data_IF_867615416508
#
_entry.id   IF_867615416508
#
_cell.length_a   1.000
_cell.length_b   1.000
_cell.length_c   1.000
_cell.angle_alpha   90.00
_cell.angle_beta   90.00
_cell.angle_gamma   90.00
#
_symmetry.space_group_name_H-M   'P 1'
#
loop_
_entity.id
_entity.type
_entity.pdbx_description
1 polymer ?
#
# COMPACT_ATOMS: atom_id res chain seq x y z
N UNK A 1 -42.58 5.78 -40.16
CA UNK A 1 -43.16 5.36 -38.78
C UNK A 1 -43.00 3.41 -39.11
N UNK A 2 -41.36 3.19 -39.48
CA UNK A 2 -40.35 3.10 -38.26
C UNK A 2 -40.55 1.44 -37.71
N UNK A 3 -40.49 0.44 -37.94
CA UNK A 3 -40.59 -0.86 -38.12
C UNK A 3 -39.30 -1.34 -37.67
N UNK A 4 -39.37 -1.85 -36.41
CA UNK A 4 -38.60 -2.96 -35.70
C UNK A 4 -36.86 -3.71 -36.35
N UNK A 5 -36.21 -3.19 -34.83
CA UNK A 5 -35.46 -4.95 -34.73
C UNK A 5 -34.06 -4.96 -35.64
N UNK A 6 -32.87 -4.41 -34.71
CA UNK A 6 -31.45 -4.21 -35.37
C UNK A 6 -30.87 -4.89 -33.91
N UNK A 7 -30.95 -5.99 -34.15
CA UNK A 7 -29.57 -6.55 -32.89
C UNK A 7 -28.74 -7.21 -34.05
N UNK A 8 -27.29 -6.58 -33.20
CA UNK A 8 -26.14 -6.77 -34.05
C UNK A 8 -25.44 -8.22 -34.06
N UNK A 9 -25.24 -8.89 -35.14
CA UNK A 9 -24.56 -10.08 -35.83
C UNK A 9 -23.61 -10.62 -35.49
N UNK A 10 -23.18 -11.69 -34.81
CA UNK A 10 -22.32 -11.97 -35.75
C UNK A 10 -22.31 -13.97 -35.14
N UNK A 11 -22.83 -15.13 -35.38
CA UNK A 11 -22.84 -16.23 -35.23
C UNK A 11 -21.86 -16.83 -36.99
N UNK A 12 -21.19 -17.40 -36.90
CA UNK A 12 -20.82 -18.59 -37.81
C UNK A 12 -19.01 -18.50 -38.59
N UNK A 13 -18.33 -19.90 -38.11
CA UNK A 13 -17.65 -20.73 -39.41
C UNK A 13 -16.27 -20.44 -38.97
N UNK A 14 -15.39 -21.50 -38.96
CA UNK A 14 -14.42 -22.31 -39.12
C UNK A 14 -13.49 -21.83 -40.47
N UNK A 15 -12.62 -21.75 -40.52
CA UNK A 15 -11.80 -21.81 -41.31
C UNK A 15 -10.01 -23.07 -40.71
N UNK A 16 -10.32 -24.21 -41.28
CA UNK A 16 -8.93 -24.76 -41.82
C UNK A 16 -7.86 -24.27 -42.35
N UNK A 17 -6.92 -24.12 -42.33
CA UNK A 17 -5.77 -24.00 -43.09
C UNK A 17 -4.82 -25.40 -43.23
N UNK A 18 -4.97 -26.38 -45.00
CA UNK A 18 -4.09 -27.45 -44.62
C UNK A 18 -2.80 -26.40 -45.85
N UNK A 19 -1.80 -27.07 -45.28
CA UNK A 19 -0.85 -26.84 -46.26
C UNK A 19 -0.11 -28.49 -46.52
N UNK A 20 -0.40 -29.24 -47.17
CA UNK A 20 0.57 -30.35 -47.75
C UNK A 20 2.13 -29.39 -48.31
N UNK A 21 2.75 -30.56 -49.01
CA UNK A 21 3.78 -31.21 -49.51
C UNK A 21 4.79 -30.82 -48.17
N UNK A 22 6.20 -32.44 -48.59
CA UNK A 22 6.67 -32.90 -49.06
C UNK A 22 7.30 -34.14 -49.45
N UNK A 23 7.68 -35.42 -49.37
CA UNK A 23 8.69 -36.22 -49.13
C UNK A 23 9.92 -36.04 -49.93
N UNK A 24 10.85 -36.34 -49.45
CA UNK A 24 12.35 -36.45 -50.01
C UNK A 24 12.92 -37.66 -49.23
N UNK A 25 13.33 -38.81 -49.84
CA UNK A 25 14.04 -39.85 -49.20
C UNK A 25 15.03 -39.29 -49.84
N UNK A 26 16.51 -39.60 -49.33
CA UNK A 26 18.17 -39.71 -49.99
C UNK A 26 18.71 -40.26 -49.30
N UNK A 27 19.58 -41.13 -49.16
CA UNK A 27 20.70 -42.15 -48.96
C UNK A 27 21.63 -41.33 -47.88
N UNK A 28 22.27 -42.16 -47.16
CA UNK A 28 23.50 -41.48 -46.60
C UNK A 28 24.52 -41.19 -46.87
N UNK A 29 25.27 -40.42 -46.90
CA UNK A 29 26.52 -40.51 -46.65
C UNK A 29 27.58 -40.41 -45.31
N UNK A 30 28.20 -41.24 -44.90
CA UNK A 30 29.13 -41.02 -44.12
C UNK A 30 29.85 -39.47 -44.17
N UNK A 31 30.10 -38.78 -42.70
CA UNK A 31 31.52 -38.95 -42.01
C UNK A 31 31.50 -37.79 -41.10
N UNK A 32 32.78 -37.68 -40.13
CA UNK A 32 33.35 -37.01 -39.14
C UNK A 32 32.80 -35.60 -38.85
N UNK A 33 32.79 -35.42 -37.66
CA UNK A 33 32.79 -34.32 -36.47
C UNK A 33 32.38 -33.02 -36.52
N UNK A 34 31.91 -32.53 -35.33
CA UNK A 34 31.65 -31.38 -34.64
C UNK A 34 31.51 -31.14 -33.42
N UNK A 35 31.59 -31.14 -32.18
CA UNK A 35 31.35 -30.66 -31.09
C UNK A 35 30.20 -29.68 -30.64
N UNK A 36 29.62 -29.88 -30.16
CA UNK A 36 28.14 -28.92 -29.71
C UNK A 36 27.68 -29.45 -28.37
N UNK A 37 27.64 -27.97 -27.86
CA UNK A 37 27.86 -28.25 -26.25
C UNK A 37 26.34 -29.04 -25.78
N UNK A 38 25.89 -29.98 -24.34
CA UNK A 38 24.87 -30.52 -24.06
C UNK A 38 23.80 -29.73 -23.97
N UNK A 39 22.49 -30.13 -24.51
CA UNK A 39 21.38 -29.40 -24.78
C UNK A 39 20.65 -30.31 -23.33
N UNK A 40 20.26 -28.64 -22.47
CA UNK A 40 19.84 -29.41 -21.13
C UNK A 40 18.48 -30.01 -21.52
N UNK A 41 18.24 -31.40 -20.93
CA UNK A 41 16.82 -32.15 -20.91
C UNK A 41 16.09 -31.53 -19.97
N UNK A 42 15.05 -30.89 -20.51
CA UNK A 42 13.88 -30.28 -19.97
C UNK A 42 13.68 -30.86 -18.45
N UNK A 43 14.07 -30.68 -17.23
CA UNK A 43 13.24 -30.68 -16.16
C UNK A 43 12.62 -31.08 -15.74
N UNK A 44 11.35 -31.58 -15.04
CA UNK A 44 10.02 -31.84 -15.24
C UNK A 44 9.48 -33.21 -14.25
N UNK A 45 8.60 -32.91 -14.05
CA UNK A 45 7.93 -33.89 -12.75
C UNK A 45 6.52 -34.53 -13.89
N UNK A 46 6.69 -36.10 -14.29
CA UNK A 46 5.12 -36.51 -14.56
C UNK A 46 4.35 -36.70 -13.60
N UNK A 47 3.19 -35.46 -13.66
CA UNK A 47 1.93 -35.96 -12.20
C UNK A 47 0.81 -36.46 -13.24
N UNK A 48 0.30 -37.38 -12.74
CA UNK A 48 -0.93 -37.78 -12.90
C UNK A 48 -1.98 -37.20 -12.43
N UNK A 49 -2.75 -36.37 -13.21
CA UNK A 49 -4.17 -35.40 -13.53
C UNK A 49 -5.18 -36.32 -14.53
N UNK A 50 -6.39 -36.48 -13.25
CA UNK A 50 -7.13 -37.07 -14.05
C UNK A 50 -7.42 -38.21 -14.96
N UNK A 51 -6.15 -39.03 -14.82
CA UNK A 51 -6.23 -40.22 -15.06
C UNK A 51 -5.03 -40.16 -16.58
N UNK A 52 -4.78 -38.76 -16.61
CA UNK A 52 -3.81 -38.72 -18.09
C UNK A 52 -2.52 -38.38 -16.99
N UNK A 53 -1.21 -39.16 -18.04
CA UNK A 53 0.20 -38.44 -17.23
C UNK A 53 0.24 -36.82 -17.80
N UNK A 54 0.32 -36.34 -17.09
CA UNK A 54 0.91 -34.55 -17.51
C UNK A 54 2.52 -34.24 -17.19
N UNK A 55 3.15 -33.66 -18.08
CA UNK A 55 4.51 -33.38 -17.92
C UNK A 55 4.51 -32.01 -17.58
N UNK A 56 4.47 -31.96 -16.06
CA UNK A 56 4.62 -30.30 -15.59
C UNK A 56 6.66 -30.11 -15.66
N UNK A 57 6.71 -29.47 -16.59
CA UNK A 57 8.46 -28.07 -16.87
C UNK A 57 8.57 -27.52 -15.54
N UNK A 58 10.02 -27.97 -14.90
CA UNK A 58 10.67 -27.76 -13.31
C UNK A 58 10.00 -26.30 -12.85
N UNK A 59 9.69 -25.11 -14.02
CA UNK A 59 9.41 -23.84 -13.63
C UNK A 59 8.05 -23.64 -12.74
N UNK A 60 7.35 -25.14 -13.47
CA UNK A 60 5.56 -24.90 -12.86
C UNK A 60 5.32 -25.46 -11.79
N UNK A 61 6.62 -26.36 -11.58
CA UNK A 61 6.28 -27.76 -10.38
C UNK A 61 5.80 -26.76 -9.52
N UNK A 62 6.45 -25.59 -8.61
CA UNK A 62 6.23 -24.97 -7.15
C UNK A 62 4.43 -24.81 -7.00
N UNK A 63 3.90 -23.97 -8.13
CA UNK A 63 2.71 -23.77 -8.55
C UNK A 63 1.72 -24.96 -8.32
N UNK A 64 1.96 -25.93 -9.08
CA UNK A 64 1.39 -27.18 -8.99
C UNK A 64 1.19 -27.64 -7.62
N UNK A 65 1.92 -27.35 -7.35
CA UNK A 65 2.80 -28.47 -5.75
C UNK A 65 1.57 -27.43 -4.67
N UNK A 66 1.95 -26.36 -4.96
CA UNK A 66 1.08 -25.22 -3.93
C UNK A 66 -0.69 -25.49 -4.07
N UNK A 67 -0.91 -25.59 -5.36
CA UNK A 67 -2.55 -26.08 -5.70
C UNK A 67 -2.68 -27.51 -5.22
N UNK A 68 -1.70 -28.30 -5.22
CA UNK A 68 -2.34 -29.54 -4.65
C UNK A 68 -2.39 -29.98 -3.05
N UNK A 69 -1.25 -28.78 -2.45
CA UNK A 69 -1.43 -28.81 -1.32
C UNK A 69 -2.53 -27.78 -0.76
N UNK A 70 -3.45 -27.23 -1.35
CA UNK A 70 -4.38 -26.08 -0.79
C UNK A 70 -5.22 -26.93 -1.38
N UNK A 71 -5.95 -27.90 -2.43
CA UNK A 71 -6.21 -28.95 -2.61
C UNK A 71 -6.57 -29.97 -1.38
N UNK A 72 -5.27 -30.33 -0.69
CA UNK A 72 -5.23 -31.58 0.13
C UNK A 72 -6.23 -30.73 1.71
N UNK A 73 -6.11 -29.23 1.93
CA UNK A 73 -6.39 -28.72 2.80
C UNK A 73 -8.16 -28.41 2.80
N UNK A 74 -8.19 -28.01 1.61
CA UNK A 74 -9.64 -27.81 1.55
C UNK A 74 -10.72 -29.10 1.43
N UNK A 75 -9.84 -30.35 1.09
CA UNK A 75 -10.35 -31.82 0.89
C UNK A 75 -10.33 -32.02 2.25
N UNK A 76 -9.46 -32.12 3.27
CA UNK A 76 -9.51 -32.39 4.69
C UNK A 76 -10.82 -31.53 5.49
N UNK A 77 -10.52 -29.95 5.10
CA UNK A 77 -11.63 -29.56 6.04
C UNK A 77 -13.09 -29.63 5.54
N UNK A 78 -13.01 -30.16 4.12
CA UNK A 78 -14.42 -30.71 3.52
C UNK A 78 -15.10 -32.07 4.39
N UNK A 79 -13.81 -32.94 4.58
CA UNK A 79 -14.47 -34.04 5.13
C UNK A 79 -14.44 -33.59 6.71
N UNK A 80 -14.06 -32.86 7.21
CA UNK A 80 -14.25 -32.80 8.62
C UNK A 80 -15.74 -31.88 8.70
N UNK A 81 -16.35 -31.28 7.65
CA UNK A 81 -16.86 -30.72 7.55
C UNK A 81 -18.40 -31.40 7.16
N UNK A 82 -18.35 -32.76 6.63
CA UNK A 82 -19.08 -33.41 6.22
C UNK A 82 -18.84 -34.59 7.67
N UNK A 83 -18.44 -34.49 7.92
CA UNK A 83 -18.60 -35.73 9.75
C UNK A 83 -19.22 -34.58 10.53
N UNK A 84 -18.86 -33.29 10.98
CA UNK A 84 -19.72 -32.39 11.42
C UNK A 84 -21.12 -32.46 11.30
N UNK A 85 -21.39 -32.21 10.33
CA UNK A 85 -22.78 -32.19 9.54
C UNK A 85 -23.66 -33.56 9.89
N UNK A 86 -23.11 -35.16 9.87
CA UNK A 86 -23.65 -36.20 9.84
C UNK A 86 -23.32 -36.51 11.86
N UNK A 87 -22.80 -35.67 12.30
CA UNK A 87 -23.29 -35.62 13.57
C UNK A 87 -23.94 -34.66 14.34
N UNK A 88 -24.04 -33.74 13.13
CA UNK A 88 -25.84 -32.51 13.65
C UNK A 88 -26.69 -33.14 13.77
N UNK A 89 -26.76 -33.93 12.36
CA UNK A 89 -28.01 -34.73 12.05
C UNK A 89 -28.39 -36.04 12.57
N UNK A 90 -27.23 -36.22 13.35
CA UNK A 90 -27.83 -37.69 14.57
C UNK A 90 -28.25 -37.11 15.61
N UNK A 91 -27.98 -35.82 15.79
CA UNK A 91 -28.28 -35.24 17.25
C UNK A 91 -29.69 -35.15 16.94
N UNK A 92 -30.17 -34.14 15.79
CA UNK A 92 -31.02 -33.61 15.43
C UNK A 92 -32.31 -34.61 15.66
N UNK A 93 -32.04 -36.01 15.15
CA UNK A 93 -33.17 -37.58 14.71
C UNK A 93 -32.60 -37.96 15.92
N UNK A 94 -32.10 -37.74 17.01
CA UNK A 94 -32.19 -37.72 18.52
C UNK A 94 -33.52 -37.13 18.78
N UNK A 95 -33.04 -35.85 18.70
CA UNK A 95 -34.42 -35.07 19.51
C UNK A 95 -35.51 -35.19 18.14
N UNK A 96 -35.60 -36.09 17.63
CA UNK A 96 -36.73 -36.39 16.88
C UNK A 96 -36.88 -35.31 15.48
N UNK A 97 -35.85 -35.07 15.27
CA UNK A 97 -35.77 -33.48 13.74
C UNK A 97 -35.80 -34.14 12.64
N UNK A 98 -36.05 -33.84 11.56
CA UNK A 98 -35.47 -35.03 10.29
C UNK A 98 -33.86 -34.39 9.79
N UNK A 99 -33.66 -33.68 10.20
CA UNK A 99 -32.58 -32.56 9.80
C UNK A 99 -31.91 -31.92 10.56
N UNK A 100 -30.66 -31.70 10.86
CA UNK A 100 -29.66 -30.33 11.79
C UNK A 100 -30.45 -29.39 11.65
N UNK A 101 -30.84 -28.74 10.41
CA UNK A 101 -31.46 -27.53 9.94
C UNK A 101 -32.41 -26.79 10.72
N UNK A 102 -33.69 -28.04 10.57
CA UNK A 102 -35.08 -28.03 11.37
C UNK A 102 -34.66 -28.67 13.12
N UNK A 103 -33.65 -28.87 13.38
CA UNK A 103 -33.14 -28.59 14.72
C UNK A 103 -32.88 -27.51 15.23
N UNK A 104 -31.84 -26.58 14.25
CA UNK A 104 -31.18 -25.55 14.86
C UNK A 104 -32.38 -24.45 14.35
N UNK A 105 -33.20 -24.49 13.53
CA UNK A 105 -34.00 -23.07 13.17
C UNK A 105 -35.12 -23.52 14.67
N UNK A 106 -35.53 -24.54 15.08
CA UNK A 106 -36.73 -25.22 16.00
C UNK A 106 -35.87 -24.34 17.90
N UNK A 107 -34.46 -24.72 17.90
CA UNK A 107 -33.81 -24.06 18.78
C UNK A 107 -33.41 -22.77 18.98
N UNK A 108 -33.08 -21.78 17.97
CA UNK A 108 -33.09 -20.33 17.43
C UNK A 108 -34.74 -20.03 17.86
N UNK A 109 -35.52 -20.46 17.59
CA UNK A 109 -37.21 -20.31 17.70
C UNK A 109 -37.68 -20.22 19.40
N UNK A 110 -36.77 -21.19 20.15
CA UNK A 110 -37.06 -21.32 21.75
C UNK A 110 -36.48 -20.40 22.01
N UNK A 111 -35.04 -20.24 21.69
CA UNK A 111 -34.29 -19.42 22.29
C UNK A 111 -34.83 -17.43 22.02
N UNK A 112 -35.41 -17.91 20.90
CA UNK A 112 -35.84 -16.44 20.22
C UNK A 112 -37.21 -15.74 21.84
N UNK A 113 -37.91 -17.09 21.94
CA UNK A 113 -39.36 -17.11 22.99
C UNK A 113 -38.87 -16.96 23.99
N UNK A 114 -37.87 -17.31 24.78
CA UNK A 114 -36.98 -17.23 25.98
C UNK A 114 -36.31 -15.59 25.95
N UNK A 115 -36.06 -15.15 25.39
CA UNK A 115 -35.53 -13.86 25.49
C UNK A 115 -36.67 -13.03 25.30
N UNK A 116 -37.85 -13.25 24.46
CA UNK A 116 -38.83 -12.01 24.29
C UNK A 116 -40.04 -12.26 26.11
N UNK A 117 -40.06 -13.54 26.20
CA UNK A 117 -40.60 -13.68 27.77
C UNK A 117 -39.58 -13.08 28.70
N UNK A 118 -38.33 -13.53 28.66
CA UNK A 118 -37.06 -12.56 29.50
C UNK A 118 -37.48 -10.74 29.86
N UNK A 119 -37.95 -10.32 28.37
CA UNK A 119 -37.59 -8.63 27.88
C UNK A 119 -38.99 -8.55 28.22
N UNK A 120 -40.04 -9.38 28.23
CA UNK A 120 -41.35 -8.93 28.73
C UNK A 120 -41.62 -9.18 30.43
N UNK A 121 -41.45 -9.77 31.12
CA UNK A 121 -41.25 -9.68 32.10
C UNK A 121 -40.49 -8.35 32.81
N UNK A 122 -39.17 -8.48 31.90
CA UNK A 122 -38.16 -6.96 32.61
C UNK A 122 -39.25 -5.94 32.15
N UNK A 123 -39.40 -5.79 30.91
CA UNK A 123 -40.83 -4.42 30.75
C UNK A 123 -41.86 -4.01 31.24
N UNK A 124 -42.43 -5.51 32.01
CA UNK A 124 -43.70 -5.68 32.51
C UNK A 124 -45.05 -5.09 31.37
N UNK A 125 -44.48 -6.01 30.12
CA UNK A 125 -45.38 -5.40 28.77
C UNK A 125 -45.70 -7.27 28.62
N UNK A 126 -46.76 -7.53 28.03
CA UNK A 126 -47.46 -8.98 26.92
C UNK A 126 -46.25 -9.01 26.00
N UNK A 127 -45.90 -10.21 26.19
CA UNK A 127 -44.75 -10.93 25.04
C UNK A 127 -45.39 -10.68 23.39
N UNK A 128 -46.13 -10.68 23.35
CA UNK A 128 -47.04 -10.31 22.06
C UNK A 128 -46.90 -8.08 21.46
N UNK A 129 -46.80 -7.87 22.26
CA UNK A 129 -46.38 -6.24 22.15
C UNK A 129 -44.64 -6.47 21.65
N UNK A 130 -44.10 -7.35 22.09
CA UNK A 130 -42.45 -7.29 21.78
C UNK A 130 -42.15 -8.23 20.60
N UNK A 131 -43.28 -9.25 20.23
CA UNK A 131 -43.13 -9.79 18.42
C UNK A 131 -43.41 -8.92 17.60
N UNK A 132 -44.58 -8.12 17.67
CA UNK A 132 -45.28 -7.29 17.10
C UNK A 132 -44.96 -5.59 16.81
N UNK A 133 -44.02 -5.45 17.92
CA UNK A 133 -43.88 -4.06 17.73
C UNK A 133 -42.23 -3.62 17.84
N UNK A 134 -42.21 -4.21 19.27
CA UNK A 134 -40.49 -4.26 19.63
C UNK A 134 -39.32 -4.99 19.16
N UNK A 135 -39.30 -5.76 18.14
CA UNK A 135 -38.88 -6.75 17.43
C UNK A 135 -38.44 -6.28 15.56
N UNK A 136 -39.68 -5.69 15.28
CA UNK A 136 -39.70 -5.01 14.17
C UNK A 136 -39.12 -3.71 14.24
N UNK A 137 -39.16 -2.78 15.88
CA UNK A 137 -38.95 -1.76 15.69
C UNK A 137 -37.29 -1.44 15.95
N UNK A 138 -36.69 -2.43 16.96
CA UNK A 138 -35.21 -3.10 17.20
C UNK A 138 -34.38 -3.43 15.60
N UNK A 139 -35.29 -4.07 14.61
CA UNK A 139 -34.76 -4.32 13.44
C UNK A 139 -34.24 -3.03 12.68
N UNK A 140 -35.44 -2.09 12.14
CA UNK A 140 -35.40 -0.97 11.49
C UNK A 140 -34.39 -0.16 11.99
N UNK A 141 -34.42 0.12 13.56
CA UNK A 141 -33.08 0.44 14.34
C UNK A 141 -32.11 0.58 14.18
N UNK A 142 -31.56 -0.81 14.10
CA UNK A 142 -30.04 -1.94 13.81
C UNK A 142 -29.96 -1.69 12.29
N UNK A 143 -31.19 -1.02 11.05
CA UNK A 143 -30.37 -1.12 10.24
C UNK A 143 -30.13 0.52 9.53
N UNK A 144 -30.87 1.27 10.26
CA UNK A 144 -30.76 2.63 10.08
C UNK A 144 -29.49 2.97 10.88
N UNK A 145 -28.89 2.61 11.74
CA UNK A 145 -27.61 2.79 12.45
C UNK A 145 -26.78 2.43 11.75
N UNK A 146 -27.22 1.21 10.81
CA UNK A 146 -26.01 0.16 10.14
C UNK A 146 -26.06 1.10 8.70
N UNK A 147 -26.89 2.13 8.27
CA UNK A 147 -26.83 2.57 7.42
C UNK A 147 -26.55 4.22 7.24
N UNK A 148 -26.50 4.71 8.55
CA UNK A 148 -25.75 5.89 8.82
C UNK A 148 -24.39 5.61 9.58
N UNK A 149 -24.00 4.45 9.68
CA UNK A 149 -22.64 4.30 9.91
C UNK A 149 -21.96 4.30 8.61
N UNK A 150 -22.59 3.66 7.90
CA UNK A 150 -22.42 3.28 6.03
C UNK A 150 -21.86 4.59 5.37
N UNK A 151 -23.09 5.32 5.32
CA UNK A 151 -23.02 7.23 5.18
C UNK A 151 -21.66 7.86 5.65
N UNK A 152 -21.50 7.64 6.89
CA UNK A 152 -20.17 8.23 7.30
C UNK A 152 -19.10 8.19 7.96
N UNK A 153 -18.76 6.74 7.06
CA UNK A 153 -18.29 6.23 6.95
C UNK A 153 -17.58 6.73 5.52
N UNK A 154 -18.71 6.54 4.56
CA UNK A 154 -18.15 7.17 2.67
C UNK A 154 -18.11 8.75 2.85
N UNK A 155 -18.31 9.52 3.83
CA UNK A 155 -18.50 10.83 4.04
C UNK A 155 -16.81 11.40 4.71
N UNK A 156 -16.30 10.35 5.01
CA UNK A 156 -14.75 10.33 6.07
C UNK A 156 -14.11 9.81 5.20
N UNK A 157 -13.82 8.88 4.36
CA UNK A 157 -13.34 8.36 3.10
C UNK A 157 -13.56 9.68 2.10
N UNK A 158 -14.39 10.49 1.88
CA UNK A 158 -14.43 11.38 0.45
C UNK A 158 -14.08 12.66 0.93
N UNK A 159 -14.06 12.99 2.36
CA UNK A 159 -13.26 14.33 3.11
C UNK A 159 -11.70 13.56 2.96
N UNK A 160 -11.37 12.79 3.14
CA UNK A 160 -9.95 12.16 3.16
C UNK A 160 -9.29 12.51 1.44
N UNK A 161 -10.06 11.82 0.73
CA UNK A 161 -9.99 11.58 -0.57
C UNK A 161 -9.85 13.15 -1.11
N UNK A 162 -10.65 14.12 -0.41
CA UNK A 162 -10.60 15.68 -1.31
C UNK A 162 -9.53 16.36 -0.50
N UNK A 163 -9.29 16.27 0.85
CA UNK A 163 -8.29 16.90 1.33
C UNK A 163 -6.53 15.71 0.64
N UNK A 164 -6.63 14.47 0.50
CA UNK A 164 -5.70 14.61 -0.54
C UNK A 164 -5.15 14.87 -1.74
N UNK A 165 -6.02 15.36 -2.59
CA UNK A 165 -6.71 15.84 -3.65
C UNK A 165 -6.09 17.01 -3.80
N UNK A 166 -6.27 17.97 -2.65
CA UNK A 166 -6.27 19.34 -2.51
C UNK A 166 -4.54 19.74 -2.31
N UNK A 167 -4.23 18.98 -1.41
CA UNK A 167 -2.91 18.72 -0.95
C UNK A 167 -1.92 18.46 -2.34
N UNK A 168 -2.31 17.63 -3.08
CA UNK A 168 -1.75 17.07 -4.34
C UNK A 168 -1.40 18.39 -5.41
N UNK A 169 -2.88 19.31 -5.42
CA UNK A 169 -2.61 20.38 -5.78
C UNK A 169 -2.15 21.81 -5.49
N UNK A 170 -1.69 21.88 -4.06
CA UNK A 170 -1.24 22.88 -3.98
C UNK A 170 0.33 22.93 -3.38
N UNK A 171 0.73 22.96 -4.64
CA UNK A 171 2.38 22.76 -4.94
C UNK A 171 3.37 24.14 -3.78
N UNK A 172 2.60 24.99 -3.45
CA UNK A 172 3.32 25.98 -2.53
C UNK A 172 3.23 25.30 -1.35
N UNK A 173 2.43 25.19 -0.76
CA UNK A 173 2.32 23.90 0.67
C UNK A 173 2.99 23.07 0.73
N UNK A 174 2.35 22.02 -0.27
CA UNK A 174 3.08 21.02 -0.74
C UNK A 174 4.03 20.66 -1.93
N UNK A 175 4.74 21.02 -1.78
CA UNK A 175 6.13 21.04 -2.65
C UNK A 175 6.23 19.27 -2.90
N UNK A 176 6.11 18.95 -3.98
CA UNK A 176 6.44 17.49 -4.47
C UNK A 176 5.75 16.22 -3.39
N UNK A 177 4.12 16.65 -3.48
CA UNK A 177 3.49 15.30 -2.46
C UNK A 177 3.20 14.10 -3.10
N UNK A 178 3.28 14.32 -4.08
CA UNK A 178 2.86 13.10 -4.99
C UNK A 178 4.15 12.16 -4.61
N UNK A 179 4.99 12.52 -4.28
CA UNK A 179 6.40 11.84 -4.40
C UNK A 179 6.23 10.71 -2.15
N UNK A 180 5.44 11.71 -1.77
CA UNK A 180 5.44 11.58 0.01
C UNK A 180 3.96 11.01 0.28
N UNK A 181 3.23 10.99 -0.70
CA UNK A 181 1.71 10.48 -0.73
C UNK A 181 1.60 9.13 0.23
N UNK A 182 2.29 8.16 -0.05
CA UNK A 182 1.73 7.14 0.51
C UNK A 182 2.32 7.42 1.71
N UNK A 183 3.30 7.24 2.53
CA UNK A 183 4.10 7.68 3.29
C UNK A 183 3.32 8.51 4.61
N UNK A 184 2.99 9.77 4.30
CA UNK A 184 1.64 10.77 4.40
C UNK A 184 0.73 9.81 5.08
N UNK A 185 0.03 8.89 3.90
CA UNK A 185 -1.24 8.25 4.06
C UNK A 185 -0.55 6.92 5.58
N UNK A 186 0.37 6.48 5.49
CA UNK A 186 0.89 5.64 6.63
C UNK A 186 1.11 5.93 7.75
N UNK A 187 1.64 7.12 7.87
CA UNK A 187 2.17 7.97 8.87
C UNK A 187 0.35 8.32 10.40
N UNK A 188 -0.22 9.21 8.82
CA UNK A 188 -1.33 9.48 9.46
C UNK A 188 -2.52 7.99 10.04
N UNK A 189 -2.33 7.06 8.93
CA UNK A 189 -2.93 5.83 9.32
C UNK A 189 -2.55 4.64 10.83
N UNK A 190 -1.19 5.09 10.97
CA UNK A 190 -0.45 4.37 12.50
C UNK A 190 -0.43 5.01 13.17
N UNK A 191 -0.22 6.65 13.42
CA UNK A 191 -0.11 7.48 14.02
C UNK A 191 -1.18 8.18 14.83
N UNK A 192 -2.14 8.40 14.16
CA UNK A 192 -3.00 9.31 14.43
C UNK A 192 -2.48 10.60 13.96
N UNK A 193 -2.00 10.80 12.92
CA UNK A 193 -1.87 12.55 13.13
C UNK A 193 -2.74 12.78 11.36
N UNK A 194 -2.76 14.06 11.80
CA UNK A 194 -3.56 14.72 10.07
C UNK A 194 -2.67 14.52 9.05
N UNK A 195 -2.91 14.82 7.82
CA UNK A 195 -2.31 14.47 6.80
C UNK A 195 -1.78 15.59 6.84
N UNK A 196 -1.29 16.97 7.33
CA UNK A 196 -0.73 18.00 6.77
C UNK A 196 0.46 17.54 7.88
N UNK A 197 0.14 17.29 9.29
CA UNK A 197 1.64 17.13 10.21
C UNK A 197 1.84 15.68 9.80
N UNK A 198 1.62 14.38 9.24
CA UNK A 198 2.39 13.34 7.95
C UNK A 198 3.26 13.81 7.58
N UNK A 199 2.67 14.90 6.26
CA UNK A 199 3.58 14.99 5.08
C UNK A 199 4.88 16.02 5.97
N UNK A 200 4.55 16.50 7.10
CA UNK A 200 5.89 17.40 7.22
C UNK A 200 6.58 16.82 8.19
N UNK A 201 6.42 15.66 8.60
CA UNK A 201 7.02 14.63 9.35
C UNK A 201 7.84 14.15 8.14
N UNK A 202 7.38 13.40 7.49
CA UNK A 202 7.59 12.95 5.93
C UNK A 202 8.60 13.49 5.45
N UNK A 203 8.50 14.79 4.90
CA UNK A 203 9.40 15.65 4.17
C UNK A 203 10.47 16.29 5.33
N UNK A 204 10.25 16.05 6.02
CA UNK A 204 11.76 16.43 7.34
C UNK A 204 12.76 16.37 6.91
N UNK A 205 13.30 15.06 6.84
CA UNK A 205 14.95 15.10 6.55
C UNK A 205 15.62 15.42 5.46
N UNK A 206 14.17 15.67 4.07
CA UNK A 206 14.91 16.12 2.90
C UNK A 206 15.03 17.66 3.08
N UNK A 207 13.96 18.42 3.48
CA UNK A 207 13.98 19.66 4.07
C UNK A 207 15.38 20.15 4.43
N UNK A 208 15.41 19.45 5.63
CA UNK A 208 16.66 19.68 6.31
C UNK A 208 17.91 19.56 5.68
N UNK A 209 18.12 18.43 4.79
CA UNK A 209 19.58 18.56 3.65
C UNK A 209 19.16 19.04 2.80
N UNK A 210 18.15 19.39 2.06
CA UNK A 210 18.01 20.89 1.00
C UNK A 210 18.34 22.09 2.05
N UNK A 211 17.77 22.54 2.80
CA UNK A 211 18.60 23.79 3.47
C UNK A 211 20.08 23.67 4.12
N UNK A 212 20.46 22.67 4.63
CA UNK A 212 21.78 22.53 4.89
C UNK A 212 22.40 22.32 3.30
N UNK A 213 22.16 21.54 2.39
CA UNK A 213 23.10 22.22 1.31
C UNK A 213 23.08 23.31 0.62
N UNK A 214 21.45 24.01 0.73
CA UNK A 214 21.47 25.25 0.02
C UNK A 214 22.82 26.54 1.08
N UNK A 215 22.67 26.25 2.17
CA UNK A 215 23.18 26.81 3.24
C UNK A 215 25.49 26.81 2.73
N UNK A 216 25.41 25.46 2.75
CA UNK A 216 26.42 25.16 2.29
C UNK A 216 26.89 25.90 0.71
N UNK A 217 26.05 25.95 -0.43
CA UNK A 217 26.51 26.47 -1.33
C UNK A 217 26.36 28.17 -1.71
N UNK A 218 25.62 28.33 -0.57
CA UNK A 218 25.56 30.07 -0.46
C UNK A 218 26.65 30.22 0.66
N UNK A 219 27.36 29.67 1.33
CA UNK A 219 28.65 29.98 2.42
C UNK A 219 29.92 29.94 1.19
N UNK A 220 29.58 28.88 0.28
CA UNK A 220 31.35 28.54 -0.77
C UNK A 220 30.98 29.79 -1.38
N UNK A 221 29.73 29.85 -2.22
CA UNK A 221 29.62 31.27 -3.02
C UNK A 221 30.18 32.57 -1.98
N UNK A 222 29.74 32.94 -1.02
CA UNK A 222 30.59 33.75 -0.71
C UNK A 222 32.01 34.41 -0.22
N UNK A 223 32.77 32.42 0.19
CA UNK A 223 34.17 32.76 0.40
C UNK A 223 34.86 32.57 -0.92
N UNK A 224 33.97 32.45 -2.25
CA UNK A 224 34.84 32.55 -3.73
C UNK A 224 34.72 33.98 -3.74
N UNK A 225 33.25 34.60 -3.75
CA UNK A 225 33.30 36.08 -3.57
C UNK A 225 33.99 36.82 -2.89
N UNK A 226 34.39 36.67 -1.55
CA UNK A 226 34.92 37.19 -0.68
C UNK A 226 36.63 36.97 -1.35
N UNK A 227 37.38 35.66 -2.03
CA UNK A 227 38.14 35.44 -2.62
C UNK A 227 39.04 36.62 -3.54
N UNK A 228 37.49 36.57 -4.54
CA UNK A 228 37.90 36.91 -5.60
C UNK A 228 37.51 39.06 -5.83
N UNK A 229 37.00 39.57 -4.20
CA UNK A 229 37.32 40.76 -3.61
C UNK A 229 38.60 41.38 -3.03
N UNK A 230 39.06 40.09 -2.43
CA UNK A 230 39.87 40.05 -1.58
C UNK A 230 41.58 40.08 -1.98
N UNK A 231 41.43 39.41 -3.35
CA UNK A 231 42.74 39.86 -4.13
C UNK A 231 42.55 40.63 -5.15
N UNK A 232 41.53 41.59 -5.05
CA UNK A 232 41.99 43.25 -5.34
C UNK A 232 42.15 44.20 -4.51
N UNK A 233 43.61 44.15 -4.72
CA UNK A 233 44.16 45.39 -3.93
C UNK A 233 44.56 45.12 -2.62
N UNK A 234 45.90 43.87 -3.05
CA UNK A 234 46.94 43.73 -1.62
C UNK A 234 48.24 44.76 -1.86
N UNK A 235 48.52 45.16 -3.28
CA UNK A 235 49.02 45.74 -3.81
C UNK A 235 49.49 47.50 -3.56
N UNK A 236 48.55 47.57 -3.67
CA UNK A 236 48.62 49.38 -3.79
C UNK A 236 47.75 50.33 -3.05
N UNK A 237 47.26 49.90 -1.51
CA UNK A 237 47.28 50.52 -0.31
C UNK A 237 47.00 50.10 0.65
N UNK A 238 48.30 50.25 1.18
CA UNK A 238 48.11 50.80 3.04
C UNK A 238 47.94 51.84 3.08
N UNK A 239 47.58 52.34 3.64
CA UNK A 239 47.18 53.94 3.90
C UNK A 239 48.43 53.50 5.44
N UNK A 240 49.38 54.60 4.60
CA UNK A 240 50.42 55.30 5.63
C UNK A 240 49.35 55.50 6.77
N UNK A 241 49.39 54.57 8.53
CA UNK A 241 48.79 55.23 9.27
C UNK A 241 50.02 56.67 9.52
N UNK A 242 49.18 57.37 9.58
CA UNK A 242 49.69 59.01 10.07
C UNK A 242 50.05 59.35 11.21
N UNK A 243 49.87 57.96 12.40
CA UNK A 243 49.97 58.45 13.31
C UNK A 243 51.25 57.44 14.46
N UNK A 244 52.23 56.78 13.54
CA UNK A 244 52.94 56.19 14.22
C UNK A 244 54.49 57.44 14.58
N UNK A 245 55.54 56.89 15.54
CA UNK A 245 56.27 57.85 16.17
C UNK A 245 56.81 58.94 15.12
N UNK A 246 56.86 58.64 14.17
CA UNK A 246 58.08 59.34 13.42
C UNK A 246 57.13 60.35 12.43
N UNK A 247 56.12 60.18 12.35
CA UNK A 247 54.64 61.43 12.13
C UNK A 247 54.35 62.73 12.98
N UNK A 248 55.35 62.44 14.37
CA UNK A 248 55.11 63.36 15.40
C UNK A 248 55.71 64.36 15.45
N UNK A 249 55.76 65.53 15.61
CA UNK A 249 56.64 66.78 15.54
C UNK A 249 57.47 66.96 16.69
N UNK A 250 58.60 67.02 16.50
CA UNK A 250 59.53 67.45 17.67
C UNK A 250 59.17 67.34 18.88
N UNK A 251 58.43 68.41 19.35
CA UNK A 251 58.18 68.42 20.70
C UNK A 251 56.78 67.61 21.01
N UNK A 252 56.32 66.93 20.59
CA UNK A 252 55.55 65.71 20.54
C UNK A 252 56.08 64.37 21.30
N UNK A 253 57.32 64.13 19.98
CA UNK A 253 58.18 63.23 20.12
C UNK A 253 58.74 63.41 21.86
N UNK A 254 59.45 64.64 22.12
CA UNK A 254 60.08 64.64 23.23
C UNK A 254 58.83 64.61 24.90
N UNK A 255 57.72 64.84 24.50
CA UNK A 255 56.45 64.48 25.19
C UNK A 255 56.83 63.36 25.53
N UNK A 256 56.34 62.23 24.07
CA UNK A 256 55.84 61.19 24.62
C UNK A 256 57.15 60.42 24.92
N UNK A 257 58.28 60.86 24.53
CA UNK A 257 59.07 59.95 25.57
C UNK A 257 59.41 60.31 27.20
N UNK A 258 58.70 61.44 27.56
CA UNK A 258 59.24 62.24 28.53
C UNK A 258 58.05 61.04 29.07
N UNK A 259 56.68 61.00 28.58
CA UNK A 259 55.58 60.31 29.48
C UNK A 259 55.94 58.75 29.81
N UNK A 260 56.25 58.10 28.94
CA UNK A 260 57.13 56.20 28.99
C UNK A 260 58.35 56.55 29.96
N UNK A 261 59.02 57.70 30.08
CA UNK A 261 60.28 57.29 31.11
C UNK A 261 59.71 57.74 32.84
N UNK A 262 58.44 57.83 32.93
CA UNK A 262 57.93 58.56 34.39
C UNK A 262 57.04 56.80 34.35
N UNK A 263 56.83 56.12 33.64
CA UNK A 263 56.17 54.73 33.64
C UNK A 263 56.75 53.54 33.76
N UNK A 264 57.87 53.39 33.95
CA UNK A 264 58.98 52.54 34.39
C UNK A 264 60.01 53.32 35.99
#
# INVERSE_FOLDING_TARGET
>A
MSEALEAANHSGVEETQVIEQEQVTTEEPTNEGQDSPPQEEPRGIKVKYNKEERFVPEDEVPNWVQKGLNYDKVSEKAQQAERYQQMLDRTAKFYGFENHEDYMAALEQAEMDKRIQEEAEKLGVDEEVIRNHLQPLNQKVSEYERQLNELKEAEALRQVENQLASMEKDAEKFPEFAKYKNDVINIAATRGYTLEDAYKIATYEERVNNARLQAHQEAVRNLQKNADSATGSLGMDSPEHPGGYDAMTPAERKAFRENNRRRI
#
